data_IF_638121098408
#
_entry.id   IF_638121098408
#
_cell.length_a   1.000
_cell.length_b   1.000
_cell.length_c   1.000
_cell.angle_alpha   90.00
_cell.angle_beta   90.00
_cell.angle_gamma   90.00
#
_symmetry.space_group_name_H-M   'P 1'
#
loop_
_entity.id
_entity.type
_entity.pdbx_description
1 polymer ?
#
# COMPACT_ATOMS: atom_id res chain seq x y z
N UNK A 1 -22.05 -4.27 5.77
CA UNK A 1 -21.97 -3.60 4.12
C UNK A 1 -22.47 -4.26 3.23
N UNK A 2 -23.67 -3.94 2.87
CA UNK A 2 -24.39 -4.42 1.92
C UNK A 2 -24.10 -4.99 0.53
N UNK A 3 -23.81 -6.04 -0.06
CA UNK A 3 -23.69 -6.52 -1.64
C UNK A 3 -23.01 -5.55 -2.72
N UNK A 4 -24.55 -4.47 -2.32
CA UNK A 4 -24.67 -3.28 -3.24
C UNK A 4 -23.27 -2.18 -3.56
N UNK A 5 -22.72 -2.08 -2.22
CA UNK A 5 -21.78 -1.39 -2.27
C UNK A 5 -20.27 -1.96 -2.72
N UNK A 6 -20.50 -3.20 -2.33
CA UNK A 6 -19.07 -3.81 -3.16
C UNK A 6 -19.00 -3.85 -4.18
N UNK A 7 -20.44 -4.25 -5.12
CA UNK A 7 -20.42 -4.03 -6.08
C UNK A 7 -20.10 -3.05 -6.73
N UNK A 8 -20.72 -1.91 -6.76
CA UNK A 8 -20.05 -0.53 -6.81
C UNK A 8 -18.75 0.11 -6.91
N UNK A 9 -17.96 -0.27 -5.92
CA UNK A 9 -16.93 0.19 -6.07
C UNK A 9 -15.91 -1.02 -6.51
N UNK A 10 -16.24 -2.34 -7.05
CA UNK A 10 -15.54 -2.94 -7.99
C UNK A 10 -16.21 -2.57 -9.46
N UNK A 11 -17.47 -2.38 -9.66
CA UNK A 11 -17.27 -1.85 -10.99
C UNK A 11 -16.42 -0.25 -11.27
N UNK A 12 -16.78 0.44 -9.88
CA UNK A 12 -15.41 1.90 -10.25
C UNK A 12 -13.94 1.41 -10.33
N UNK A 13 -13.48 0.69 -9.30
CA UNK A 13 -12.09 -0.15 -9.50
C UNK A 13 -11.74 -0.99 -11.18
N UNK A 14 -12.80 -1.21 -11.54
CA UNK A 14 -12.43 -1.71 -12.96
C UNK A 14 -12.51 -1.01 -14.19
N UNK A 15 -13.35 0.10 -13.83
CA UNK A 15 -13.71 0.87 -15.00
C UNK A 15 -12.51 1.75 -14.65
N UNK A 16 -11.88 2.43 -13.76
CA UNK A 16 -10.70 2.86 -13.45
C UNK A 16 -9.24 2.10 -13.94
N UNK A 17 -9.20 1.13 -13.85
CA UNK A 17 -8.44 0.33 -14.43
C UNK A 17 -8.47 0.28 -15.88
N UNK A 18 -9.51 -0.27 -16.22
CA UNK A 18 -9.66 0.17 -18.08
C UNK A 18 -9.63 1.19 -18.63
N UNK A 19 -9.73 2.45 -18.01
CA UNK A 19 -9.39 3.81 -18.11
C UNK A 19 -7.54 4.02 -18.53
N UNK A 20 -7.05 3.90 -17.03
CA UNK A 20 -5.90 3.48 -17.05
C UNK A 20 -4.95 3.04 -18.10
N UNK A 21 -5.20 1.89 -18.40
CA UNK A 21 -4.57 1.06 -19.63
C UNK A 21 -4.69 1.20 -20.55
N UNK A 22 -5.81 2.39 -20.88
CA UNK A 22 -5.75 3.09 -22.13
C UNK A 22 -4.77 4.25 -22.56
N UNK A 23 -4.24 4.83 -21.57
CA UNK A 23 -3.19 6.39 -21.44
C UNK A 23 -2.14 5.65 -21.34
N UNK A 24 -1.73 4.36 -20.81
CA UNK A 24 -0.29 4.16 -20.48
C UNK A 24 1.02 4.01 -21.66
N UNK A 25 1.30 5.00 -22.54
CA UNK A 25 2.70 4.25 -23.04
C UNK A 25 3.66 4.22 -21.84
N UNK A 26 4.40 2.65 -22.09
CA UNK A 26 5.34 2.56 -20.84
C UNK A 26 6.29 3.15 -20.51
N UNK A 27 6.61 3.95 -19.62
CA UNK A 27 7.69 5.20 -20.03
C UNK A 27 8.25 4.12 -20.01
N UNK A 28 9.52 4.06 -20.82
CA UNK A 28 10.52 2.88 -20.90
C UNK A 28 11.74 3.70 -19.83
N UNK A 29 11.85 2.81 -18.83
CA UNK A 29 13.32 3.69 -18.36
C UNK A 29 14.68 3.02 -18.48
N UNK A 30 15.28 4.33 -18.79
CA UNK A 30 16.39 4.12 -19.52
C UNK A 30 17.57 3.45 -18.64
N UNK A 31 18.43 2.37 -19.53
CA UNK A 31 19.83 1.77 -18.99
C UNK A 31 20.28 2.67 -17.60
N UNK A 32 20.55 3.78 -18.29
CA UNK A 32 21.29 4.79 -17.44
C UNK A 32 20.30 5.40 -16.12
N UNK A 33 19.44 5.31 -16.08
CA UNK A 33 18.52 5.82 -14.86
C UNK A 33 18.24 4.39 -13.73
N UNK A 34 18.25 2.93 -14.62
CA UNK A 34 18.30 1.78 -13.78
C UNK A 34 19.64 1.92 -13.30
N UNK A 35 20.72 1.98 -13.78
CA UNK A 35 22.10 1.74 -13.13
C UNK A 35 22.18 2.63 -11.80
N UNK A 36 21.85 4.00 -12.18
CA UNK A 36 21.85 5.27 -10.98
C UNK A 36 20.95 4.82 -9.99
N UNK A 37 19.37 4.35 -9.91
CA UNK A 37 19.25 3.90 -9.37
C UNK A 37 19.38 2.68 -8.08
N UNK A 38 19.82 1.84 -8.93
CA UNK A 38 20.81 0.92 -8.46
C UNK A 38 21.84 1.50 -7.25
N UNK A 39 22.56 2.26 -8.19
CA UNK A 39 23.72 2.79 -7.23
C UNK A 39 23.23 3.63 -5.41
N UNK A 40 22.06 4.55 -5.71
CA UNK A 40 21.39 5.58 -5.08
C UNK A 40 20.85 4.48 -4.10
N UNK A 41 19.86 3.08 -4.31
CA UNK A 41 19.35 2.42 -3.42
C UNK A 41 20.60 2.02 -2.54
N UNK A 42 21.79 1.59 -3.10
CA UNK A 42 22.62 0.94 -2.33
C UNK A 42 23.53 1.44 -1.83
N UNK A 43 23.54 2.73 -1.77
CA UNK A 43 24.21 3.91 -0.80
C UNK A 43 22.99 4.51 0.12
N UNK A 44 21.85 4.24 0.01
CA UNK A 44 21.06 4.85 0.80
C UNK A 44 20.12 3.84 1.45
N UNK A 45 20.02 2.55 1.63
CA UNK A 45 19.50 1.56 1.75
C UNK A 45 20.62 0.86 2.93
N UNK A 46 20.90 1.52 4.27
CA UNK A 46 21.87 1.55 5.16
C UNK A 46 21.20 2.58 6.44
N UNK A 47 22.01 0.92 7.64
CA UNK A 47 21.56 1.33 8.82
C UNK A 47 21.92 2.99 9.21
N UNK A 48 23.14 3.16 8.66
CA UNK A 48 23.86 4.71 9.23
C UNK A 48 23.18 5.35 8.20
N UNK A 49 22.39 5.71 7.24
CA UNK A 49 21.39 6.53 6.48
C UNK A 49 20.17 6.70 7.02
N UNK A 50 19.63 5.24 7.54
CA UNK A 50 18.18 4.90 8.34
C UNK A 50 18.23 5.49 10.21
N UNK A 51 19.74 6.07 9.99
CA UNK A 51 19.75 6.55 11.98
C UNK A 51 18.64 7.36 12.38
N UNK A 52 18.43 8.37 11.48
CA UNK A 52 17.72 9.52 11.78
C UNK A 52 16.34 9.16 11.42
N UNK A 53 16.27 7.92 10.73
CA UNK A 53 14.71 7.73 9.99
C UNK A 53 13.94 6.70 11.15
N UNK A 54 12.62 7.35 10.85
CA UNK A 54 11.54 6.60 12.34
C UNK A 54 11.31 4.95 12.16
N UNK A 55 12.24 4.49 11.49
CA UNK A 55 12.60 3.05 11.10
C UNK A 55 13.31 2.27 12.69
N UNK A 56 14.04 3.44 13.07
CA UNK A 56 15.33 3.40 14.28
C UNK A 56 14.21 2.50 15.64
N UNK A 57 12.99 3.64 15.70
CA UNK A 57 12.30 3.03 16.62
C UNK A 57 11.69 1.73 17.19
N UNK A 58 11.51 0.93 15.59
CA UNK A 58 11.30 -0.75 15.30
C UNK A 58 12.20 -1.25 16.04
N UNK A 59 13.57 -0.90 15.61
CA UNK A 59 14.72 -1.71 15.74
C UNK A 59 14.77 -2.12 17.13
N UNK A 60 14.47 -0.99 18.01
CA UNK A 60 14.30 -0.87 19.57
C UNK A 60 14.08 -1.96 20.51
N UNK A 61 12.92 -2.73 19.72
CA UNK A 61 12.23 -3.97 20.16
C UNK A 61 12.53 -4.86 19.69
N UNK A 62 12.78 -6.31 20.53
CA UNK A 62 12.67 -7.42 20.27
C UNK A 62 11.47 -8.78 20.09
N UNK A 63 10.84 -8.34 20.70
CA UNK A 63 8.87 -9.10 20.50
C UNK A 63 8.50 -8.27 19.39
N UNK A 64 8.12 -9.68 18.92
CA UNK A 64 7.67 -9.23 17.21
C UNK A 64 6.07 -8.37 17.18
N UNK A 65 5.26 -8.78 19.02
CA UNK A 65 4.22 -8.17 18.79
C UNK A 65 4.47 -6.43 19.24
N UNK A 66 5.58 -6.24 19.90
CA UNK A 66 6.35 -5.09 20.67
C UNK A 66 6.46 -4.10 19.18
N UNK A 67 7.31 -4.88 18.24
CA UNK A 67 7.97 -4.23 17.37
C UNK A 67 6.62 -3.67 15.67
N UNK A 68 5.50 -4.42 15.69
CA UNK A 68 4.16 -4.59 15.07
C UNK A 68 3.75 -3.35 15.96
N UNK A 69 3.63 -3.12 16.88
CA UNK A 69 2.71 -2.14 17.70
C UNK A 69 3.23 -0.39 17.12
N UNK A 70 4.79 -0.80 17.74
CA UNK A 70 5.74 0.34 17.68
C UNK A 70 5.44 0.85 16.26
N UNK A 71 5.90 0.02 15.25
CA UNK A 71 6.16 0.26 14.04
C UNK A 71 4.80 1.29 13.38
N UNK A 72 3.23 0.88 13.91
CA UNK A 72 2.55 1.19 13.39
C UNK A 72 1.99 3.05 13.92
N UNK A 73 2.10 2.58 15.48
CA UNK A 73 2.36 4.25 16.01
C UNK A 73 3.23 5.12 15.47
N UNK A 74 4.14 4.43 15.18
CA UNK A 74 5.23 5.69 14.69
C UNK A 74 5.07 6.44 13.17
N UNK A 75 4.90 4.85 12.32
CA UNK A 75 4.48 5.33 10.68
C UNK A 75 3.17 6.09 10.93
N UNK A 76 2.15 5.91 11.56
CA UNK A 76 0.98 7.13 12.16
C UNK A 76 1.28 8.77 12.45
N UNK A 77 2.38 8.83 12.68
CA UNK A 77 3.01 10.24 13.19
C UNK A 77 3.86 10.56 12.40
N UNK A 78 4.05 10.02 11.17
CA UNK A 78 5.26 10.29 10.59
C UNK A 78 4.95 11.06 9.55
N UNK A 79 4.55 12.41 9.97
CA UNK A 79 4.76 13.56 8.85
C UNK A 79 5.29 14.86 9.32
N UNK A 80 5.14 15.90 8.81
CA UNK A 80 6.09 16.88 8.73
C UNK A 80 7.15 17.09 9.23
N UNK A 81 7.99 18.03 10.26
CA UNK A 81 9.29 17.86 10.55
C UNK A 81 9.53 16.78 11.59
N UNK A 82 11.03 15.94 10.87
CA UNK A 82 11.13 14.71 11.34
C UNK A 82 11.50 14.70 13.13
N UNK A 83 12.36 16.09 13.86
CA UNK A 83 12.43 16.16 14.85
C UNK A 83 11.19 15.93 15.80
N UNK A 84 10.43 16.75 15.11
CA UNK A 84 9.16 16.97 15.83
C UNK A 84 7.99 15.63 16.07
N UNK A 85 8.03 15.15 15.34
CA UNK A 85 7.16 13.68 15.44
C UNK A 85 7.86 12.56 16.17
N UNK A 86 9.44 12.57 15.90
CA UNK A 86 9.93 11.69 17.02
C UNK A 86 9.88 12.05 17.97
N UNK A 87 10.37 13.19 18.44
CA UNK A 87 9.90 13.94 19.76
C UNK A 87 8.26 13.20 20.39
N UNK A 88 7.38 13.36 19.78
CA UNK A 88 6.03 12.53 19.95
C UNK A 88 5.80 11.54 20.17
N UNK A 89 6.46 10.73 19.08
CA UNK A 89 6.63 9.00 19.31
C UNK A 89 7.19 8.17 20.54
N UNK A 90 8.26 9.28 20.88
CA UNK A 90 9.16 9.18 22.11
C UNK A 90 8.11 9.53 23.58
N UNK A 91 7.75 10.59 23.39
CA UNK A 91 6.77 10.15 24.50
C UNK A 91 5.82 9.56 25.13
N UNK A 92 5.24 8.82 23.50
CA UNK A 92 4.28 8.03 23.70
C UNK A 92 5.00 6.18 24.39
N UNK A 93 6.58 6.21 23.86
CA UNK A 93 6.88 4.99 24.21
C UNK A 93 8.00 5.42 25.39
N UNK A 94 8.05 6.63 26.00
CA UNK A 94 8.50 6.76 27.60
C UNK A 94 7.15 6.05 28.80
N UNK A 95 5.90 6.36 28.40
CA UNK A 95 4.86 5.45 28.77
C UNK A 95 5.12 4.48 28.88
N UNK A 96 5.17 3.53 27.29
CA UNK A 96 4.74 2.46 26.96
C UNK A 96 6.00 1.17 27.38
N UNK A 97 6.75 1.92 27.47
CA UNK A 97 8.39 0.93 28.25
C UNK A 97 8.79 0.56 27.38
N UNK A 98 9.16 -0.53 27.74
CA UNK A 98 9.76 -2.13 27.25
C UNK A 98 8.99 -3.19 26.06
N UNK A 99 7.46 -2.44 26.74
CA UNK A 99 6.55 -3.68 26.10
C UNK A 99 5.26 -2.82 25.60
N UNK A 100 5.48 -2.06 24.41
CA UNK A 100 4.09 -1.12 24.04
C UNK A 100 2.47 -2.16 23.67
N UNK A 101 3.29 -3.41 23.13
CA UNK A 101 2.47 -4.09 22.46
C UNK A 101 1.16 -4.19 24.08
N UNK A 102 2.38 -4.88 25.49
CA UNK A 102 1.34 -5.01 26.85
C UNK A 102 0.59 -4.08 27.12
N UNK A 103 1.13 -2.69 27.31
CA UNK A 103 0.96 -1.41 27.66
C UNK A 103 -0.35 -1.37 26.70
N UNK A 104 -0.64 -1.62 25.56
CA UNK A 104 -1.46 -1.12 24.66
C UNK A 104 -2.72 -2.10 25.17
N UNK A 105 -2.40 -3.73 25.52
CA UNK A 105 -3.59 -4.67 25.37
C UNK A 105 -3.63 -4.59 26.71
N UNK A 106 -3.43 -4.22 28.12
CA UNK A 106 -3.67 -4.12 29.30
C UNK A 106 -4.07 -2.92 29.98
N UNK A 107 -4.53 -2.01 28.56
CA UNK A 107 -5.23 -0.90 28.76
C UNK A 107 -4.79 0.42 29.46
N UNK A 108 -3.39 -0.19 30.14
CA UNK A 108 -2.87 0.49 30.89
C UNK A 108 -2.58 2.40 29.97
N UNK A 109 -2.02 2.72 28.70
CA UNK A 109 -2.94 3.89 28.55
C UNK A 109 -3.86 4.40 29.21
N UNK A 110 -4.82 4.32 29.04
CA UNK A 110 -5.95 4.40 29.30
C UNK A 110 -5.69 6.20 31.18
N UNK A 111 -4.58 5.31 32.06
CA UNK A 111 -4.40 5.96 33.19
C UNK A 111 -2.85 7.18 32.84
N UNK A 112 -2.14 6.28 31.81
CA UNK A 112 -0.80 6.84 31.62
C UNK A 112 -0.60 7.67 30.39
N UNK A 113 -1.73 7.84 29.75
CA UNK A 113 -1.74 9.19 28.65
C UNK A 113 -2.93 9.67 28.80
N UNK A 114 -2.65 11.01 28.75
CA UNK A 114 -3.52 11.91 28.75
C UNK A 114 -4.72 12.23 27.88
N UNK A 115 -5.85 12.64 28.84
CA UNK A 115 -7.37 12.60 27.56
C UNK A 115 -7.08 14.21 27.05
N UNK A 116 -7.53 14.62 25.82
CA UNK A 116 -8.59 15.81 25.52
C UNK A 116 -8.29 16.61 24.43
N UNK A 117 -9.07 17.65 24.32
CA UNK A 117 -8.60 17.85 23.00
C UNK A 117 -7.94 18.85 22.41
N UNK A 118 -6.83 18.63 23.02
CA UNK A 118 -5.71 20.03 22.81
C UNK A 118 -5.00 19.04 21.83
N UNK A 119 -4.09 19.69 21.30
CA UNK A 119 -3.12 19.26 20.30
C UNK A 119 -2.19 18.21 20.94
N UNK A 120 -1.96 17.39 20.74
CA UNK A 120 -0.62 16.21 21.18
C UNK A 120 0.56 16.35 19.64
N UNK A 121 0.25 16.75 18.12
CA UNK A 121 1.22 16.47 17.30
C UNK A 121 0.52 16.97 16.22
N UNK A 122 0.54 18.35 15.90
CA UNK A 122 -0.18 19.25 14.37
C UNK A 122 -1.55 19.47 14.34
N UNK A 123 -2.39 18.52 14.02
CA UNK A 123 -3.68 18.21 13.59
C UNK A 123 -4.36 17.75 14.78
N UNK A 124 -3.63 16.46 15.31
CA UNK A 124 -4.01 15.23 16.30
C UNK A 124 -4.02 15.88 17.49
N UNK A 125 -5.74 15.75 18.09
CA UNK A 125 -5.62 15.96 19.40
C UNK A 125 -5.17 14.62 20.57
N UNK A 126 -4.91 14.73 21.47
CA UNK A 126 -4.68 13.63 22.64
C UNK A 126 -5.99 12.78 22.01
N UNK A 127 -7.23 12.93 21.84
CA UNK A 127 -8.00 12.08 21.66
C UNK A 127 -8.28 11.21 20.63
N UNK A 128 -7.32 11.97 19.59
CA UNK A 128 -7.38 11.09 18.15
C UNK A 128 -6.04 10.01 18.73
N UNK A 129 -5.04 10.49 19.19
CA UNK A 129 -4.42 9.17 19.87
C UNK A 129 -4.69 7.94 20.46
N UNK A 130 -5.66 8.36 21.48
CA UNK A 130 -6.21 7.33 22.21
C UNK A 130 -6.98 6.87 21.57
N UNK A 131 -8.00 7.04 20.25
CA UNK A 131 -8.79 6.12 19.67
C UNK A 131 -7.89 5.49 18.69
N UNK A 132 -6.51 5.83 18.22
CA UNK A 132 -5.72 4.85 18.07
C UNK A 132 -5.25 3.58 18.94
N UNK A 133 -4.96 4.20 20.02
CA UNK A 133 -4.92 2.81 21.29
C UNK A 133 -5.69 1.99 21.10
N UNK A 134 -7.02 2.55 21.19
CA UNK A 134 -8.18 1.80 21.60
C UNK A 134 -8.82 0.55 20.89
N UNK A 135 -8.29 1.23 19.60
CA UNK A 135 -8.86 0.38 18.52
C UNK A 135 -7.85 -0.56 18.35
N UNK A 136 -6.12 -0.68 18.13
CA UNK A 136 -5.53 -1.03 19.08
C UNK A 136 -5.36 -2.56 19.56
N UNK A 137 -6.02 -1.78 21.34
CA UNK A 137 -6.14 -2.97 21.89
C UNK A 137 -7.73 -3.41 21.65
N UNK A 138 -8.37 -3.17 21.41
CA UNK A 138 -9.50 -4.25 20.51
C UNK A 138 -9.02 -5.09 19.67
N UNK A 139 -7.84 -5.06 18.87
CA UNK A 139 -7.34 -6.00 17.62
C UNK A 139 -6.60 -6.72 18.68
N UNK A 140 -5.76 -6.10 19.60
CA UNK A 140 -5.02 -7.49 20.70
C UNK A 140 -5.71 -8.17 21.63
N UNK A 141 -6.68 -7.74 21.64
CA UNK A 141 -7.54 -8.49 22.98
C UNK A 141 -8.32 -9.73 21.99
N UNK A 142 -8.70 -9.57 20.21
CA UNK A 142 -9.07 -10.94 19.75
C UNK A 142 -8.52 -11.23 19.41
N UNK A 143 -6.99 -11.14 18.81
CA UNK A 143 -6.47 -11.51 18.29
C UNK A 143 -4.50 -11.96 18.81
N UNK A 144 -4.01 -12.90 18.47
CA UNK A 144 -2.11 -12.84 19.08
C UNK A 144 -1.59 -11.56 18.85
N UNK A 145 -1.62 -10.94 17.76
CA UNK A 145 -0.95 -9.62 17.25
C UNK A 145 -1.64 -9.24 16.49
N UNK A 146 -1.07 -7.70 16.34
CA UNK A 146 -1.72 -6.72 14.93
C UNK A 146 -1.43 -8.13 13.64
N UNK A 147 -0.29 -8.39 13.28
CA UNK A 147 -0.44 -8.83 12.44
C UNK A 147 -1.02 -10.09 12.19
N UNK A 148 -1.62 -10.95 13.41
CA UNK A 148 -1.94 -11.58 13.32
C UNK A 148 -3.79 -11.56 12.57
N UNK A 149 -4.10 -10.11 13.49
CA UNK A 149 -5.23 -9.72 12.70
C UNK A 149 -5.41 -9.62 11.23
N UNK A 150 -4.14 -8.36 10.82
CA UNK A 150 -4.21 -8.15 9.62
C UNK A 150 -4.23 -9.26 8.31
N UNK A 151 -3.02 -10.60 8.85
CA UNK A 151 -3.35 -11.48 7.53
C UNK A 151 -4.54 -12.07 7.35
N UNK A 152 -5.32 -12.41 8.54
CA UNK A 152 -6.52 -12.83 8.46
C UNK A 152 -7.66 -12.19 8.07
N UNK A 153 -7.31 -11.16 8.47
CA UNK A 153 -8.62 -9.78 7.31
C UNK A 153 -8.29 -10.13 5.76
N UNK A 154 -6.84 -9.55 5.71
CA UNK A 154 -6.12 -10.04 4.55
C UNK A 154 -6.98 -11.21 3.75
N UNK A 155 -7.01 -12.13 4.53
CA UNK A 155 -6.96 -13.63 4.01
C UNK A 155 -8.44 -13.64 3.60
N UNK A 156 -9.52 -13.48 4.23
CA UNK A 156 -11.28 -13.26 4.46
C UNK A 156 -11.72 -12.24 3.22
N UNK A 157 -11.04 -10.91 3.40
CA UNK A 157 -11.18 -10.11 2.04
C UNK A 157 -10.26 -10.60 0.71
N UNK A 158 -9.38 -11.49 0.48
CA UNK A 158 -9.34 -12.42 -0.92
C UNK A 158 -10.17 -13.25 -1.27
N UNK A 159 -10.81 -13.78 0.01
CA UNK A 159 -11.66 -14.91 -0.25
C UNK A 159 -12.85 -14.58 -1.13
N UNK A 160 -13.17 -13.37 -0.27
CA UNK A 160 -15.03 -12.61 -0.69
C UNK A 160 -14.50 -12.34 -2.17
N UNK A 161 -13.14 -11.56 -2.30
CA UNK A 161 -12.92 -11.10 -3.87
C UNK A 161 -13.13 -12.18 -4.51
N UNK A 162 -12.20 -13.51 -4.76
CA UNK A 162 -12.07 -14.88 -5.26
C UNK A 162 -13.15 -15.04 -5.52
N UNK A 163 -14.83 -15.02 -4.61
CA UNK A 163 -16.04 -15.56 -5.04
C UNK A 163 -16.71 -14.78 -6.06
N UNK A 164 -16.27 -13.03 -5.89
CA UNK A 164 -17.29 -12.62 -6.68
C UNK A 164 -16.96 -12.57 -8.35
N UNK A 165 -15.42 -12.80 -8.19
CA UNK A 165 -14.72 -12.87 -9.33
C UNK A 165 -15.15 -14.22 -10.40
N UNK A 166 -15.53 -15.50 -9.54
CA UNK A 166 -15.67 -16.54 -10.11
C UNK A 166 -17.24 -16.46 -10.04
N UNK A 167 -18.34 -15.63 -9.18
CA UNK A 167 -19.48 -15.40 -9.84
C UNK A 167 -19.83 -14.40 -11.05
N UNK A 168 -19.13 -13.45 -11.19
CA UNK A 168 -19.00 -12.92 -12.47
C UNK A 168 -18.60 -13.57 -13.57
N UNK A 169 -17.57 -13.95 -13.12
CA UNK A 169 -17.03 -14.43 -14.44
C UNK A 169 -18.05 -16.71 -14.83
N UNK A 170 -18.77 -16.72 -14.13
CA UNK A 170 -19.56 -17.88 -14.75
C UNK A 170 -21.14 -16.92 -15.02
N UNK A 171 -21.26 -15.75 -14.89
CA UNK A 171 -22.40 -14.70 -15.60
C UNK A 171 -22.22 -14.59 -16.52
N UNK A 172 -20.49 -14.44 -17.15
CA UNK A 172 -20.18 -13.70 -18.86
C UNK A 172 -19.96 -15.39 -19.58
N UNK A 173 -19.73 -16.39 -18.76
CA UNK A 173 -20.12 -17.45 -19.25
C UNK A 173 -21.65 -18.06 -19.76
N UNK A 174 -22.53 -18.18 -18.97
CA UNK A 174 -23.75 -18.29 -19.17
C UNK A 174 -24.35 -17.14 -20.37
N UNK A 175 -23.94 -15.86 -19.94
CA UNK A 175 -24.24 -15.08 -21.16
C UNK A 175 -23.90 -15.57 -22.71
N UNK A 176 -22.52 -15.99 -22.56
CA UNK A 176 -22.50 -16.39 -23.71
C UNK A 176 -22.49 -17.61 -24.62
N UNK A 177 -23.86 -18.70 -23.40
CA UNK A 177 -24.28 -19.54 -23.89
C UNK A 177 -25.70 -19.79 -24.30
N UNK A 178 -26.66 -18.44 -23.56
CA UNK A 178 -27.48 -18.13 -23.93
C UNK A 178 -28.10 -17.53 -25.47
N UNK A 179 -26.89 -17.14 -26.09
CA UNK A 179 -27.19 -16.83 -27.27
C UNK A 179 -27.68 -18.01 -28.54
N UNK A 180 -28.09 -18.96 -27.84
CA UNK A 180 -28.34 -20.37 -29.04
C UNK A 180 -29.66 -20.82 -28.44
N UNK A 181 -30.02 -20.18 -27.86
CA UNK A 181 -31.69 -20.96 -26.89
C UNK A 181 -32.27 -20.30 -26.38
N UNK A 182 -33.45 -19.84 -26.58
CA UNK A 182 -34.58 -19.13 -26.74
C UNK A 182 -35.58 -19.31 -25.41
N UNK A 183 -35.46 -17.62 -25.03
CA UNK A 183 -36.93 -16.98 -24.22
C UNK A 183 -37.09 -17.74 -22.96
N UNK A 184 -36.92 -17.03 -21.76
CA UNK A 184 -37.29 -16.83 -20.96
C UNK A 184 -37.40 -15.27 -19.84
N UNK A 185 -38.67 -14.59 -19.61
CA UNK A 185 -38.73 -13.43 -18.62
C UNK A 185 -38.36 -13.50 -17.56
N UNK A 186 -37.26 -12.88 -17.08
CA UNK A 186 -37.44 -11.60 -16.17
C UNK A 186 -36.77 -10.99 -15.05
N UNK A 187 -37.16 -9.83 -15.01
CA UNK A 187 -36.25 -9.01 -14.04
C UNK A 187 -35.20 -8.31 -14.11
N UNK A 188 -34.27 -7.92 -14.57
CA UNK A 188 -34.16 -6.17 -14.37
C UNK A 188 -33.16 -5.90 -14.00
N UNK A 189 -31.43 -6.13 -15.05
CA UNK A 189 -30.69 -5.36 -14.51
C UNK A 189 -29.95 -5.08 -16.29
N UNK A 190 -29.93 -4.18 -16.92
CA UNK A 190 -29.83 -3.83 -17.73
C UNK A 190 -28.37 -3.25 -17.59
N UNK A 191 -27.16 -4.34 -18.33
CA UNK A 191 -25.70 -4.19 -18.50
C UNK A 191 -25.37 -3.45 -19.74
N UNK A 192 -24.78 -1.94 -20.26
CA UNK A 192 -24.88 -1.94 -21.55
C UNK A 192 -23.76 -2.80 -21.79
N UNK A 193 -24.33 -3.58 -23.63
CA UNK A 193 -23.51 -3.84 -24.37
C UNK A 193 -22.52 -3.35 -24.52
N UNK A 194 -21.20 -3.39 -24.92
CA UNK A 194 -20.04 -3.10 -25.32
C UNK A 194 -19.86 -4.16 -26.65
N UNK A 195 -20.81 -3.60 -27.78
CA UNK A 195 -20.69 -4.60 -29.11
C UNK A 195 -18.97 -4.71 -29.50
N UNK A 196 -18.54 -5.99 -29.36
CA UNK A 196 -17.15 -6.31 -30.04
C UNK A 196 -17.57 -6.88 -31.59
N UNK A 197 -16.89 -6.21 -32.21
CA UNK A 197 -17.10 -6.68 -33.62
C UNK A 197 -16.31 -7.78 -34.12
N UNK A 198 -16.92 -9.16 -34.45
CA UNK A 198 -16.61 -10.37 -34.85
C UNK A 198 -15.91 -10.56 -36.06
N UNK A 199 -14.62 -10.46 -35.83
CA UNK A 199 -13.70 -10.88 -37.30
C UNK A 199 -13.35 -12.46 -36.38
N UNK A 200 -13.61 -13.48 -37.07
CA UNK A 200 -13.08 -14.77 -36.85
C UNK A 200 -11.67 -15.01 -37.52
N UNK A 201 -10.87 -15.01 -36.79
CA UNK A 201 -9.07 -15.69 -37.06
C UNK A 201 -9.00 -16.52 -36.29
N UNK A 202 -9.21 -17.66 -37.01
CA UNK A 202 -8.69 -18.76 -36.42
C UNK A 202 -7.17 -19.25 -36.31
N UNK A 203 -6.42 -18.66 -35.23
CA UNK A 203 -4.83 -19.00 -34.89
C UNK A 203 -4.56 -18.91 -33.74
N UNK A 204 -3.89 -19.88 -33.62
CA UNK A 204 -3.74 -19.92 -31.86
C UNK A 204 -2.81 -19.00 -31.57
N UNK A 205 -3.24 -18.35 -30.16
CA UNK A 205 -2.47 -16.91 -29.92
C UNK A 205 -1.08 -17.68 -29.42
N UNK A 206 -0.47 -16.18 -29.97
CA UNK A 206 0.90 -16.58 -30.29
C UNK A 206 1.91 -16.53 -28.82
N UNK A 207 3.14 -17.29 -28.57
CA UNK A 207 3.58 -17.09 -26.85
C UNK A 207 3.45 -15.70 -26.73
N UNK A 208 3.87 -14.12 -27.54
CA UNK A 208 3.85 -13.21 -27.37
C UNK A 208 2.43 -12.87 -26.33
N UNK A 209 1.50 -12.80 -26.81
CA UNK A 209 -0.32 -12.88 -26.73
C UNK A 209 -0.32 -13.48 -25.44
N UNK A 210 0.18 -14.39 -25.27
CA UNK A 210 -0.05 -15.19 -23.74
C UNK A 210 1.06 -14.90 -22.84
N UNK A 211 1.98 -13.90 -23.14
CA UNK A 211 3.22 -13.59 -21.97
C UNK A 211 2.59 -12.31 -21.72
N UNK A 212 1.86 -11.34 -22.17
CA UNK A 212 1.38 -10.19 -22.49
C UNK A 212 -0.14 -10.68 -21.54
N UNK A 213 -1.22 -11.63 -22.22
CA UNK A 213 -1.91 -11.58 -21.11
C UNK A 213 -1.84 -12.36 -19.37
N UNK A 214 -0.62 -12.74 -19.31
CA UNK A 214 -0.25 -13.16 -17.77
C UNK A 214 0.38 -11.98 -16.73
N UNK A 215 0.85 -11.17 -18.07
CA UNK A 215 1.57 -10.10 -17.49
C UNK A 215 0.54 -9.04 -16.95
N UNK A 216 -0.49 -9.52 -17.58
CA UNK A 216 -2.01 -8.11 -17.58
C UNK A 216 -2.31 -8.64 -16.08
N UNK A 217 -2.54 -10.08 -15.77
CA UNK A 217 -3.31 -10.66 -14.76
C UNK A 217 -2.30 -10.63 -14.04
N UNK A 218 -1.57 -10.70 -13.67
CA UNK A 218 -0.31 -10.22 -12.64
C UNK A 218 -0.32 -8.83 -12.08
N UNK A 219 -0.43 -7.87 -12.91
CA UNK A 219 -0.57 -6.95 -12.70
C UNK A 219 -1.54 -6.41 -11.66
N UNK A 220 -2.93 -6.90 -12.50
CA UNK A 220 -4.10 -6.90 -11.94
C UNK A 220 -4.63 -7.58 -10.13
N UNK A 221 -3.80 -8.42 -10.49
CA UNK A 221 -3.77 -9.67 -9.19
C UNK A 221 -2.98 -8.92 -7.63
N UNK A 222 -1.71 -8.31 -8.43
CA UNK A 222 -0.88 -7.27 -7.44
C UNK A 222 -1.44 -6.18 -6.82
N UNK A 223 -2.34 -5.46 -7.83
CA UNK A 223 -3.20 -4.53 -7.36
C UNK A 223 -3.75 -4.49 -6.66
N UNK A 224 -4.76 -5.71 -6.47
CA UNK A 224 -5.52 -5.75 -5.83
C UNK A 224 -4.86 -6.24 -4.14
N UNK A 225 -4.15 -7.65 -4.23
CA UNK A 225 -3.02 -7.32 -2.69
C UNK A 225 -2.84 -6.12 -2.20
N UNK A 226 -2.40 -5.41 -2.85
CA UNK A 226 -1.91 -4.21 -1.80
C UNK A 226 -3.37 -3.48 -1.41
N UNK A 227 -3.96 -3.14 -2.48
CA UNK A 227 -5.43 -2.50 -2.27
C UNK A 227 -6.04 -3.14 -0.92
N UNK A 228 -6.33 -4.18 -1.08
CA UNK A 228 -6.48 -4.76 0.06
C UNK A 228 -5.93 -4.94 1.47
N UNK A 229 -4.64 -4.78 1.53
CA UNK A 229 -4.16 -4.93 2.71
C UNK A 229 -4.04 -3.31 3.50
N UNK A 230 -4.02 -2.25 2.43
CA UNK A 230 -4.74 -0.83 3.04
C UNK A 230 -5.75 -0.50 3.42
N UNK A 231 -7.13 -1.54 3.14
CA UNK A 231 -8.84 -1.85 3.31
C UNK A 231 -8.44 -2.10 4.58
N UNK A 232 -7.93 -3.34 4.73
CA UNK A 232 -7.80 -4.09 6.22
C UNK A 232 -7.48 -3.08 7.62
N UNK A 233 -6.20 -2.46 7.22
CA UNK A 233 -5.76 -1.63 7.70
C UNK A 233 -6.74 -0.63 8.20
N UNK A 234 -7.19 0.42 7.73
CA UNK A 234 -8.38 1.06 7.40
C UNK A 234 -9.57 0.82 8.31
N UNK A 235 -10.45 -0.44 8.21
CA UNK A 235 -11.28 -0.88 8.62
C UNK A 235 -10.78 -1.28 9.93
N UNK A 236 -9.84 -1.78 10.67
CA UNK A 236 -9.31 -1.91 11.87
C UNK A 236 -9.27 -0.74 12.43
N UNK A 237 -9.25 0.34 11.90
CA UNK A 237 -9.32 2.08 12.69
C UNK A 237 -10.18 1.96 12.10
N UNK A 238 -12.06 1.93 12.34
CA UNK A 238 -12.72 2.79 12.01
C UNK A 238 -12.86 4.32 12.59
N UNK A 239 -13.16 5.89 12.19
CA UNK A 239 -13.54 6.32 12.76
C UNK A 239 -12.26 7.71 13.65
N UNK A 240 -10.94 6.63 13.27
CA UNK A 240 -10.07 7.15 13.63
C UNK A 240 -9.13 8.07 13.18
N UNK A 241 -8.97 9.04 13.07
CA UNK A 241 -8.36 10.68 12.52
C UNK A 241 -7.25 10.01 12.21
N UNK A 242 -6.11 9.72 12.69
CA UNK A 242 -4.48 9.75 12.82
C UNK A 242 -4.47 8.40 11.61
N UNK A 243 -5.27 7.42 11.36
CA UNK A 243 -5.07 6.64 10.59
C UNK A 243 -5.59 6.72 8.96
N UNK A 244 -5.01 6.87 8.10
CA UNK A 244 -5.19 7.00 7.02
C UNK A 244 -5.94 6.10 6.29
N UNK A 245 -7.86 6.72 6.29
CA UNK A 245 -8.82 6.16 5.85
C UNK A 245 -9.00 5.76 3.83
N UNK A 246 -9.59 4.67 3.50
CA UNK A 246 -9.92 4.48 2.24
C UNK A 246 -10.29 6.11 1.47
N UNK A 247 -9.54 5.97 -0.05
CA UNK A 247 -9.55 7.21 -0.52
C UNK A 247 -8.66 7.15 -1.23
N UNK A 248 -8.46 8.54 -2.46
CA UNK A 248 -7.72 8.52 -3.54
C UNK A 248 -6.34 8.84 -2.95
N UNK A 249 -5.60 9.11 -1.61
CA UNK A 249 -4.37 9.05 -0.84
C UNK A 249 -3.43 8.10 -1.68
N UNK A 250 -1.98 8.60 -1.57
CA UNK A 250 -0.79 7.85 -2.01
C UNK A 250 -0.89 7.30 -0.66
N UNK A 251 -1.58 7.27 0.56
CA UNK A 251 -1.51 6.42 2.11
C UNK A 251 0.12 6.20 2.46
N UNK A 252 1.10 7.24 2.16
CA UNK A 252 2.34 7.44 2.57
C UNK A 252 1.93 6.28 4.22
N UNK A 253 1.93 6.90 5.02
CA UNK A 253 1.99 6.51 6.03
C UNK A 253 1.98 4.92 6.49
N UNK A 254 0.34 4.49 5.89
CA UNK A 254 0.09 3.33 5.30
C UNK A 254 1.53 2.52 4.74
N UNK A 255 1.91 2.88 3.93
CA UNK A 255 2.80 2.38 2.84
C UNK A 255 3.82 2.15 3.52
N UNK A 256 4.84 3.19 3.96
CA UNK A 256 5.65 2.73 4.70
C UNK A 256 5.54 2.31 6.54
N UNK A 257 4.52 1.90 6.68
CA UNK A 257 4.42 1.02 7.71
C UNK A 257 4.46 -0.75 7.36
N UNK A 258 3.51 -1.22 6.25
CA UNK A 258 3.88 -1.81 5.10
C UNK A 258 5.16 -2.58 4.85
N UNK A 259 5.90 -1.27 4.13
CA UNK A 259 7.15 -1.49 3.76
C UNK A 259 7.74 -2.24 4.97
N UNK A 260 8.14 -1.50 6.30
CA UNK A 260 8.84 -1.81 7.41
C UNK A 260 8.41 -3.56 7.90
N UNK A 261 6.72 -3.46 7.38
CA UNK A 261 7.11 -4.92 8.21
C UNK A 261 6.83 -6.21 6.86
N UNK A 262 6.82 -6.06 6.09
CA UNK A 262 6.86 -6.79 5.01
C UNK A 262 8.59 -7.80 4.25
N UNK A 263 9.41 -6.00 3.81
CA UNK A 263 10.35 -6.36 3.55
C UNK A 263 11.40 -7.37 4.34
N UNK A 264 11.95 -8.27 4.02
CA UNK A 264 12.96 -9.04 4.78
C UNK A 264 14.31 -9.13 4.53
N UNK A 265 14.51 -8.64 2.88
CA UNK A 265 15.85 -8.61 2.81
C UNK A 265 16.60 -6.99 2.58
N UNK A 266 16.01 -6.52 3.83
CA UNK A 266 16.63 -4.91 4.16
C UNK A 266 17.01 -4.68 5.40
N UNK A 267 18.18 -4.41 5.29
CA UNK A 267 19.54 -3.86 6.46
C UNK A 267 18.42 -2.71 7.59
N UNK A 268 17.47 -1.97 7.22
CA UNK A 268 16.46 -1.01 7.53
C UNK A 268 15.20 -1.65 8.20
N UNK A 269 14.56 -2.34 7.32
CA UNK A 269 13.45 -2.69 7.57
C UNK A 269 13.42 -4.10 8.31
N UNK A 270 11.69 -4.32 9.47
CA UNK A 270 11.48 -5.37 10.68
C UNK A 270 11.45 -6.71 9.31
N UNK A 271 10.75 -7.00 8.62
CA UNK A 271 10.20 -8.26 7.94
C UNK A 271 10.00 -9.35 8.27
N UNK A 272 8.67 -8.94 9.09
CA UNK A 272 8.16 -9.65 10.34
C UNK A 272 6.99 -10.90 9.09
N UNK A 273 6.70 -9.80 8.61
CA UNK A 273 5.29 -10.23 7.89
C UNK A 273 5.70 -11.59 6.46
N UNK A 274 6.18 -12.35 6.87
CA UNK A 274 6.93 -13.14 5.58
C UNK A 274 5.64 -13.56 4.67
N UNK A 275 4.62 -13.15 4.78
CA UNK A 275 3.14 -14.10 4.56
C UNK A 275 2.52 -13.28 3.02
N UNK A 276 3.21 -11.72 3.01
CA UNK A 276 3.08 -11.07 1.92
C UNK A 276 3.94 -10.95 0.93
N UNK A 277 4.18 -10.79 -0.46
CA UNK A 277 5.20 -10.50 -0.92
C UNK A 277 5.67 -9.29 -0.97
N UNK A 278 6.92 -8.58 -0.84
CA UNK A 278 7.45 -7.21 -1.39
C UNK A 278 7.06 -6.87 -2.69
N UNK A 279 7.12 -7.85 -3.70
CA UNK A 279 6.65 -7.47 -5.07
C UNK A 279 5.11 -6.83 -5.13
N UNK A 280 4.13 -6.97 -4.38
CA UNK A 280 3.12 -6.20 -4.15
C UNK A 280 2.70 -4.87 -3.67
N UNK A 281 4.05 -4.44 -2.38
CA UNK A 281 4.21 -3.12 -1.95
C UNK A 281 4.11 -2.29 -2.88
N UNK A 282 3.09 -1.46 -2.50
CA UNK A 282 3.31 0.49 -2.86
C UNK A 282 4.55 0.76 -2.20
N UNK A 283 4.94 1.71 -3.30
CA UNK A 283 6.26 2.68 -2.77
C UNK A 283 5.51 3.74 -1.62
N UNK A 284 6.21 4.04 -0.39
CA UNK A 284 5.60 5.03 0.53
C UNK A 284 5.92 6.60 -0.56
N UNK A 285 4.68 6.76 -1.27
CA UNK A 285 4.55 8.36 -2.40
C UNK A 285 4.71 9.42 -1.23
N UNK A 286 6.26 9.90 -1.05
CA UNK A 286 6.00 11.56 0.15
C UNK A 286 6.51 12.77 -1.21
N UNK A 287 6.43 13.84 -0.73
CA UNK A 287 6.98 14.93 -1.61
C UNK A 287 8.18 14.65 -2.45
N UNK A 288 9.40 14.31 -1.61
CA UNK A 288 10.53 13.78 -2.17
C UNK A 288 10.57 13.19 -3.05
N UNK A 289 9.83 11.93 -3.09
CA UNK A 289 10.06 10.63 -3.45
C UNK A 289 9.57 10.91 -4.96
N UNK A 290 7.90 11.99 -4.91
CA UNK A 290 7.22 12.26 -6.17
C UNK A 290 8.14 13.40 -6.32
N UNK A 291 8.65 14.02 -6.15
CA UNK A 291 9.56 15.10 -6.68
C UNK A 291 10.86 14.31 -7.74
N UNK A 292 11.58 13.73 -6.99
CA UNK A 292 12.66 12.78 -7.88
C UNK A 292 11.98 11.84 -8.81
N UNK A 293 11.03 11.76 -8.33
CA UNK A 293 10.22 10.38 -9.26
C UNK A 293 9.83 11.36 -10.77
N UNK A 294 9.17 12.09 -10.57
CA UNK A 294 9.57 13.50 -11.49
C UNK A 294 10.46 13.81 -12.59
N UNK A 295 11.43 14.20 -11.69
CA UNK A 295 12.76 14.96 -12.73
C UNK A 295 13.17 13.66 -13.38
N UNK A 296 12.82 12.63 -12.54
CA UNK A 296 13.78 10.94 -13.48
C UNK A 296 13.28 10.84 -14.61
N UNK A 297 11.96 11.45 -14.63
CA UNK A 297 10.51 10.81 -15.52
C UNK A 297 10.54 9.72 -16.07
N UNK A 298 10.32 9.33 -14.45
CA UNK A 298 9.73 8.00 -13.68
C UNK A 298 7.74 8.20 -13.91
N UNK A 299 7.61 8.82 -13.16
CA UNK A 299 6.34 9.50 -13.51
C UNK A 299 5.98 10.99 -14.26
N UNK A 300 4.64 10.97 -14.72
CA UNK A 300 4.31 12.96 -15.24
C UNK A 300 5.15 13.31 -14.99
N UNK A 301 4.98 14.76 -14.98
CA UNK A 301 4.96 16.01 -14.27
C UNK A 301 4.29 16.76 -13.99
N UNK A 302 2.51 16.47 -13.98
CA UNK A 302 1.61 16.62 -13.51
C UNK A 302 0.82 15.92 -12.62
N UNK A 303 1.70 14.46 -12.04
CA UNK A 303 1.33 14.20 -11.44
C UNK A 303 1.53 14.51 -10.04
N UNK A 304 0.17 14.13 -9.48
CA UNK A 304 0.26 14.21 -7.55
C UNK A 304 0.54 13.11 -6.84
N UNK A 305 0.36 13.77 -5.04
CA UNK A 305 0.58 12.60 -4.78
C UNK A 305 -0.64 11.85 -4.46
N UNK A 306 -1.16 11.11 -5.24
CA UNK A 306 -2.59 10.08 -5.29
C UNK A 306 -1.86 8.19 -5.60
N UNK A 307 -2.87 7.46 -4.59
CA UNK A 307 -2.88 5.97 -4.76
C UNK A 307 -2.64 5.90 -6.17
N UNK A 308 -3.36 6.51 -7.22
CA UNK A 308 -2.89 6.18 -8.48
C UNK A 308 -1.50 6.14 -9.31
N UNK A 309 -0.79 7.62 -8.64
CA UNK A 309 0.98 7.61 -8.67
C UNK A 309 1.47 6.63 -7.87
N UNK A 310 1.18 6.60 -6.79
CA UNK A 310 2.33 5.49 -6.05
C UNK A 310 1.75 4.35 -6.78
N UNK A 311 1.25 3.88 -7.13
CA UNK A 311 1.30 2.88 -7.96
C UNK A 311 1.90 2.77 -9.36
N UNK A 312 1.72 3.73 -10.64
CA UNK A 312 2.17 4.03 -11.62
C UNK A 312 3.92 4.04 -11.35
N UNK A 313 4.50 4.77 -10.14
CA UNK A 313 5.65 4.61 -9.80
C UNK A 313 6.18 3.36 -9.41
N UNK A 314 5.61 2.90 -8.69
CA UNK A 314 5.96 0.98 -8.18
C UNK A 314 5.95 0.24 -9.87
N UNK A 315 5.34 0.38 -9.97
CA UNK A 315 4.94 -0.15 -11.97
C UNK A 315 6.76 0.42 -12.31
N UNK A 316 6.70 1.18 -12.55
CA UNK A 316 7.94 1.92 -12.78
C UNK A 316 9.28 1.10 -12.42
N UNK A 317 9.57 0.79 -10.78
CA UNK A 317 10.28 0.77 -10.20
C UNK A 317 10.53 -1.44 -10.46
N UNK A 318 9.31 -1.65 -10.50
CA UNK A 318 9.13 -3.53 -10.80
C UNK A 318 9.94 -3.53 -11.74
N UNK A 319 10.46 -2.65 -13.42
CA UNK A 319 11.13 -2.72 -14.08
C UNK A 319 12.56 -2.83 -13.64
N UNK A 320 12.61 -2.30 -12.53
CA UNK A 320 14.27 -2.25 -12.09
C UNK A 320 14.40 -3.15 -10.86
N UNK A 321 13.53 -3.77 -9.66
CA UNK A 321 13.41 -4.48 -8.80
C UNK A 321 11.95 -5.19 -8.84
N UNK A 322 11.81 -6.31 -9.55
CA UNK A 322 10.78 -7.10 -10.00
C UNK A 322 10.18 -7.73 -8.50
N UNK A 323 10.95 -7.86 -7.61
CA UNK A 323 10.63 -8.89 -6.17
C UNK A 323 10.39 -7.80 -5.27
N UNK A 324 11.45 -6.23 -5.27
CA UNK A 324 10.93 -5.79 -4.54
C UNK A 324 11.10 -4.37 -4.36
N UNK A 325 9.89 -3.65 -5.45
CA UNK A 325 10.12 -2.38 -6.24
C UNK A 325 10.04 -1.53 -4.89
N UNK A 326 10.40 -1.72 -3.76
CA UNK A 326 10.27 -0.12 -2.01
C UNK A 326 11.59 -0.25 -2.26
N UNK A 327 12.37 -0.83 -3.08
CA UNK A 327 14.26 -0.26 -3.01
C UNK A 327 14.28 1.33 -3.65
N UNK A 328 13.48 1.12 -4.53
CA UNK A 328 12.88 2.64 -5.00
C UNK A 328 12.79 3.44 -4.01
N UNK A 329 12.24 3.49 -2.74
CA UNK A 329 11.87 4.35 -2.39
C UNK A 329 13.73 4.77 -1.49
N UNK A 330 14.74 4.21 -1.23
CA UNK A 330 15.54 4.64 -0.41
C UNK A 330 16.55 5.19 -1.60
N UNK A 331 16.42 4.74 -2.86
CA UNK A 331 17.40 5.58 -3.96
C UNK A 331 16.33 6.99 -3.76
N UNK A 332 15.05 7.10 -4.31
CA UNK A 332 14.45 8.62 -4.64
C UNK A 332 14.69 9.62 -3.09
N UNK A 333 14.06 8.72 -1.92
CA UNK A 333 13.95 9.08 -0.77
C UNK A 333 15.56 10.06 -0.50
N UNK A 334 17.00 9.17 -0.48
CA UNK A 334 17.94 9.54 -0.45
C UNK A 334 18.79 10.41 -1.10
N UNK A 335 18.16 10.75 -2.68
CA UNK A 335 18.25 11.72 -3.39
C UNK A 335 17.92 12.92 -2.60
N UNK A 336 16.60 12.77 -2.25
CA UNK A 336 15.72 13.79 -2.12
C UNK A 336 16.19 14.83 -1.04
N UNK A 337 16.71 14.17 -0.25
CA UNK A 337 17.73 14.89 1.43
C UNK A 337 18.89 14.91 1.05
N UNK A 338 19.56 14.29 0.28
CA UNK A 338 21.56 14.59 0.08
C UNK A 338 21.47 16.45 -0.60
N UNK A 339 20.18 16.68 -1.22
CA UNK A 339 20.62 18.01 -1.84
C UNK A 339 21.23 18.12 -3.56
N UNK A 340 21.98 16.29 -3.22
CA UNK A 340 22.25 15.85 -4.89
C UNK A 340 21.80 16.72 -5.83
N UNK A 341 22.57 16.88 -7.17
CA UNK A 341 22.30 17.59 -8.15
C UNK A 341 22.19 16.29 -9.38
N UNK A 342 21.18 15.71 -9.41
CA UNK A 342 21.06 14.61 -9.84
C UNK A 342 21.48 14.58 -11.98
N UNK A 343 21.20 15.76 -12.32
CA UNK A 343 22.08 16.04 -14.10
C UNK A 343 23.59 16.15 -13.82
N UNK A 344 24.02 16.22 -12.68
CA UNK A 344 25.80 15.82 -12.67
C UNK A 344 26.14 14.65 -12.68
N UNK A 345 25.33 13.27 -12.12
CA UNK A 345 25.95 12.08 -12.51
C UNK A 345 24.68 11.53 -13.82
N UNK A 346 23.74 12.31 -13.94
CA UNK A 346 23.56 12.20 -15.65
C UNK A 346 24.05 12.17 -16.66
N UNK A 347 24.97 13.30 -16.67
CA UNK A 347 25.78 13.91 -17.86
C UNK A 347 27.33 13.67 -17.58
#
# INVERSE_FOLDING_TARGET
MTNVKIASEIHKLTADSKRSFKRQRSIEVSARIKKLLRELADTYETREFSAGDPSRIVRQYRSARDIEVAAFITAMLSFGKREQFLQKVQTIFVLAGKHPAQWIRSGSWQSDFPRGTRKFYRFFSYDDMRDIFAALQNILEKHSSFGAYVKKAYEEECAVRREIFRVNGIGIKAANRTESEHNVSAAGIKLASCKLNKKSESGEPSVTGIKAANRKTRQAESFFASSALLYVIADGFPQCRAVPQKGASANKRTNMFLRWMVRTNSPVDAGLWTWFSPADLLIPLDTHVLRQAKKLGLISERSAATEKTARELTDALKRIWPDDPCRGDFALFGLGVSGENIFDKLY
#
